data_IF_096518984548
#
_entry.id   IF_096518984548
#
_cell.length_a   1.000
_cell.length_b   1.000
_cell.length_c   1.000
_cell.angle_alpha   90.00
_cell.angle_beta   90.00
_cell.angle_gamma   90.00
#
_symmetry.space_group_name_H-M   'P 1'
#
loop_
_entity.id
_entity.type
_entity.pdbx_description
1 polymer ?
#
# COMPACT_ATOMS: atom_id res chain seq x y z
N UNK A 1 16.59 6.44 5.74
CA UNK A 1 15.84 5.96 5.03
C UNK A 1 16.45 5.27 3.39
N UNK A 2 16.49 4.29 3.90
CA UNK A 2 17.27 3.00 2.59
C UNK A 2 18.73 3.31 2.26
N UNK A 3 19.59 4.28 3.18
CA UNK A 3 20.70 4.85 3.11
C UNK A 3 20.94 5.97 2.59
N UNK A 4 20.38 6.56 1.90
CA UNK A 4 19.90 8.04 1.91
C UNK A 4 19.27 8.97 2.39
N UNK A 5 20.24 9.60 3.18
CA UNK A 5 19.59 10.89 4.29
C UNK A 5 18.64 12.03 3.05
N UNK A 6 17.39 12.42 3.65
CA UNK A 6 16.67 13.54 3.35
C UNK A 6 17.17 14.72 3.85
N UNK A 7 17.57 15.72 3.40
CA UNK A 7 17.52 16.86 3.72
C UNK A 7 16.30 17.66 3.79
N UNK A 8 16.32 19.14 4.14
CA UNK A 8 15.08 20.11 3.79
C UNK A 8 15.63 20.59 2.99
N UNK A 9 13.92 20.43 1.91
CA UNK A 9 14.65 20.89 0.38
C UNK A 9 14.97 19.69 -0.44
N UNK A 10 15.32 18.55 -0.37
CA UNK A 10 15.71 17.28 -0.88
C UNK A 10 14.22 17.00 -1.78
N UNK A 11 14.65 16.73 -2.83
CA UNK A 11 13.40 16.45 -4.16
C UNK A 11 13.87 15.16 -4.49
N UNK A 12 12.40 14.44 -4.26
CA UNK A 12 12.26 12.69 -4.73
C UNK A 12 13.33 13.11 -6.10
N UNK A 13 14.31 11.99 -6.47
CA UNK A 13 14.51 12.05 -7.78
C UNK A 13 13.65 10.49 -8.56
N UNK A 14 14.23 10.30 -9.28
CA UNK A 14 13.66 8.88 -10.50
C UNK A 14 14.16 7.61 -9.29
N UNK A 15 14.93 7.58 -8.82
CA UNK A 15 15.19 6.41 -8.33
C UNK A 15 14.14 6.17 -6.62
N UNK A 16 14.40 7.19 -6.27
CA UNK A 16 13.97 7.59 -4.73
C UNK A 16 12.33 7.34 -5.63
N UNK A 17 11.80 7.74 -6.38
CA UNK A 17 9.99 7.99 -6.70
C UNK A 17 9.76 6.32 -6.76
N UNK A 18 10.82 5.34 -7.60
CA UNK A 18 10.85 4.14 -7.44
C UNK A 18 10.37 3.68 -6.08
N UNK A 19 11.48 3.61 -5.31
CA UNK A 19 11.76 3.12 -3.96
C UNK A 19 11.19 3.51 -2.68
N UNK A 20 10.11 4.64 -2.88
CA UNK A 20 9.19 4.46 -1.89
C UNK A 20 7.64 4.94 -2.54
N UNK A 21 6.76 4.20 -2.33
CA UNK A 21 5.43 4.31 -2.96
C UNK A 21 4.78 4.65 -1.93
N UNK A 22 3.06 5.06 -1.90
CA UNK A 22 2.05 5.46 -1.16
C UNK A 22 1.01 4.40 -1.52
N UNK A 23 -0.05 4.13 -0.24
CA UNK A 23 -0.95 3.67 -0.70
C UNK A 23 -1.63 4.47 0.46
N UNK A 24 -3.09 5.10 -0.37
CA UNK A 24 -3.53 6.26 0.55
C UNK A 24 -5.00 5.20 1.21
N UNK A 25 -5.28 6.25 2.16
CA UNK A 25 -6.97 5.87 2.77
C UNK A 25 -8.12 5.87 1.61
N UNK A 26 -8.42 6.78 1.03
CA UNK A 26 -9.80 6.51 0.18
C UNK A 26 -8.95 5.99 -1.08
N UNK A 27 -9.71 4.56 -1.46
CA UNK A 27 -9.40 4.22 -2.76
C UNK A 27 -10.61 4.85 -3.59
N UNK A 28 -11.19 5.77 -3.48
CA UNK A 28 -12.16 6.46 -4.95
C UNK A 28 -11.17 7.44 -5.36
N UNK A 29 -10.54 8.36 -4.53
CA UNK A 29 -9.87 9.26 -4.82
C UNK A 29 -8.54 8.87 -5.46
N UNK A 30 -8.11 7.24 -5.30
CA UNK A 30 -6.79 7.33 -5.74
C UNK A 30 -6.51 6.99 -6.81
N UNK A 31 -7.84 6.70 -7.74
CA UNK A 31 -8.11 6.41 -9.13
C UNK A 31 -8.74 7.40 -9.78
N UNK A 32 -7.93 8.21 -11.15
CA UNK A 32 -8.83 8.94 -12.16
C UNK A 32 -10.19 8.15 -12.51
N UNK A 33 -11.42 8.68 -12.28
CA UNK A 33 -12.44 8.35 -12.85
C UNK A 33 -12.33 8.05 -14.69
N UNK A 34 -11.86 8.73 -15.14
CA UNK A 34 -12.01 8.50 -16.89
C UNK A 34 -10.65 7.75 -17.66
N UNK A 35 -9.67 7.15 -16.41
CA UNK A 35 -9.23 6.48 -17.28
C UNK A 35 -9.42 4.58 -16.73
N UNK A 36 -9.29 3.90 -17.75
CA UNK A 36 -9.44 2.71 -17.30
C UNK A 36 -8.23 2.10 -16.41
N UNK A 37 -8.11 0.62 -16.40
CA UNK A 37 -6.95 0.35 -15.05
C UNK A 37 -5.95 -0.20 -16.12
N UNK A 38 -5.75 -0.26 -17.18
CA UNK A 38 -4.84 -0.33 -18.00
C UNK A 38 -3.71 1.24 -17.99
N UNK A 39 -4.75 2.14 -18.63
CA UNK A 39 -4.12 3.27 -18.13
C UNK A 39 -3.56 3.59 -16.97
N UNK A 40 -4.21 3.87 -15.66
CA UNK A 40 -3.89 3.59 -14.52
C UNK A 40 -2.51 2.93 -13.92
N UNK A 41 -2.26 1.58 -14.44
CA UNK A 41 -1.07 0.61 -14.03
C UNK A 41 -0.04 1.05 -14.79
N UNK A 42 -0.32 1.67 -16.17
CA UNK A 42 1.02 2.02 -17.22
C UNK A 42 1.66 3.37 -17.20
N UNK A 43 0.91 4.25 -16.50
CA UNK A 43 1.39 5.41 -16.33
C UNK A 43 2.51 5.40 -15.24
N UNK A 44 2.61 5.02 -14.49
CA UNK A 44 4.21 4.99 -13.53
C UNK A 44 5.00 4.03 -14.96
N UNK A 45 4.79 3.36 -14.81
CA UNK A 45 5.81 2.41 -15.64
C UNK A 45 6.32 3.44 -17.12
N UNK A 46 5.37 3.83 -17.88
CA UNK A 46 5.82 4.78 -18.71
C UNK A 46 6.78 5.83 -18.26
N UNK A 47 6.51 6.61 -17.53
CA UNK A 47 7.08 7.78 -16.91
C UNK A 47 8.46 7.35 -16.00
N UNK A 48 8.66 6.25 -15.56
CA UNK A 48 10.07 5.85 -15.66
C UNK A 48 11.01 4.54 -16.19
N UNK A 49 10.39 4.29 -18.19
CA UNK A 49 11.22 4.19 -18.98
C UNK A 49 11.00 2.85 -18.55
N UNK A 50 10.08 1.93 -17.84
CA UNK A 50 9.83 0.50 -17.52
C UNK A 50 9.36 -0.40 -18.57
N UNK A 51 10.03 -1.54 -19.15
CA UNK A 51 9.89 -2.45 -20.41
C UNK A 51 9.16 -3.23 -20.01
N UNK A 52 8.18 -3.87 -21.26
CA UNK A 52 6.97 -5.58 -20.99
C UNK A 52 5.88 -4.88 -19.69
N UNK A 53 5.43 -3.17 -19.81
CA UNK A 53 4.58 -2.46 -19.78
C UNK A 53 3.13 -3.52 -19.80
N UNK A 54 2.87 -4.44 -20.59
CA UNK A 54 1.30 -5.27 -20.39
C UNK A 54 1.67 -6.21 -19.82
N UNK A 55 2.80 -7.14 -19.56
CA UNK A 55 2.68 -8.34 -18.73
C UNK A 55 3.19 -7.82 -17.56
N UNK A 56 3.73 -6.75 -17.25
CA UNK A 56 3.93 -6.34 -16.08
C UNK A 56 2.16 -5.92 -14.96
N UNK A 57 1.55 -5.35 -15.83
CA UNK A 57 0.33 -5.03 -15.30
C UNK A 57 -0.82 -6.25 -15.03
N UNK A 58 -0.58 -7.24 -16.29
CA UNK A 58 -1.39 -8.63 -16.00
C UNK A 58 -0.84 -8.79 -14.35
N UNK A 59 0.35 -9.03 -14.18
CA UNK A 59 0.93 -10.12 -13.26
C UNK A 59 1.08 -9.44 -11.96
N UNK A 60 0.91 -7.90 -12.07
CA UNK A 60 0.65 -6.84 -10.90
C UNK A 60 -1.56 -7.19 -10.23
N UNK A 61 -1.94 -6.93 -11.36
CA UNK A 61 -3.03 -7.55 -11.24
C UNK A 61 -3.99 -8.55 -10.59
N UNK A 62 -2.87 -10.22 -10.95
CA UNK A 62 -3.08 -11.18 -10.37
C UNK A 62 -2.16 -11.32 -9.08
N UNK A 63 -1.06 -10.57 -8.82
CA UNK A 63 -0.86 -10.71 -7.27
C UNK A 63 -1.32 -10.09 -6.28
N UNK A 64 -2.49 -9.11 -6.94
CA UNK A 64 -3.67 -8.66 -6.07
C UNK A 64 -5.26 -8.91 -6.34
N UNK A 65 -4.98 -10.14 -6.73
CA UNK A 65 -6.71 -11.20 -6.44
C UNK A 65 -7.41 -10.90 -7.42
N UNK A 66 -7.04 -10.08 -8.51
CA UNK A 66 -7.90 -9.46 -9.63
C UNK A 66 -7.94 -10.85 -11.19
N UNK A 67 -8.63 -10.57 -12.11
CA UNK A 67 -8.36 -11.03 -13.11
C UNK A 67 -7.29 -9.76 -14.31
N UNK A 68 -6.76 -10.60 -15.47
CA UNK A 68 -6.25 -9.50 -16.37
C UNK A 68 -7.42 -8.94 -17.08
N UNK A 69 -9.01 -9.30 -16.88
CA UNK A 69 -9.52 -8.98 -17.52
C UNK A 69 -10.21 -7.25 -17.43
N UNK A 70 -9.22 -7.14 -15.46
CA UNK A 70 -9.56 -6.10 -15.02
C UNK A 70 -9.33 -4.43 -15.54
N UNK A 71 -8.29 -4.70 -16.41
CA UNK A 71 -7.09 -3.87 -17.08
C UNK A 71 -8.07 -2.85 -18.22
N UNK A 72 -9.42 -3.29 -18.87
CA UNK A 72 -10.15 -3.13 -19.84
C UNK A 72 -11.03 -1.99 -18.82
N UNK A 73 -11.41 -2.12 -17.76
CA UNK A 73 -12.65 -1.79 -16.99
C UNK A 73 -12.14 -0.38 -16.32
N UNK A 74 -12.99 0.57 -15.74
CA UNK A 74 -12.83 1.75 -15.33
C UNK A 74 -13.09 1.78 -14.01
N UNK A 75 -12.88 2.62 -13.32
CA UNK A 75 -12.88 2.71 -11.62
C UNK A 75 -14.44 2.15 -10.76
N UNK A 76 -15.07 3.28 -11.51
CA UNK A 76 -16.83 2.91 -11.26
C UNK A 76 -17.40 1.75 -11.35
N UNK A 77 -16.64 0.67 -12.40
CA UNK A 77 -16.73 -0.56 -11.95
C UNK A 77 -16.61 -1.50 -10.99
N UNK A 78 -15.84 -0.99 -9.82
CA UNK A 78 -15.41 -2.10 -9.11
C UNK A 78 -15.21 -1.36 -7.76
N UNK A 79 -15.62 -2.12 -6.61
CA UNK A 79 -15.96 -1.80 -4.94
C UNK A 79 -14.86 -1.16 -4.55
N UNK A 80 -15.32 -0.81 -3.18
CA UNK A 80 -14.06 -0.16 -2.82
C UNK A 80 -12.75 -1.09 -2.55
N UNK A 81 -12.97 -2.33 -1.86
CA UNK A 81 -11.71 -3.12 -1.95
C UNK A 81 -11.23 -3.91 -2.96
N UNK A 82 -11.80 -4.00 -4.56
CA UNK A 82 -11.29 -4.19 -5.37
C UNK A 82 -10.10 -2.66 -5.88
N UNK A 83 -10.97 -0.88 -5.75
CA UNK A 83 -10.01 -0.14 -5.87
C UNK A 83 -8.94 -0.14 -5.12
N UNK A 84 -9.23 -0.59 -3.79
CA UNK A 84 -8.31 -0.65 -2.78
C UNK A 84 -7.07 -1.69 -3.67
N UNK A 85 -7.35 -2.90 -3.90
CA UNK A 85 -6.16 -3.10 -4.71
C UNK A 85 -5.77 -3.25 -6.16
N UNK A 86 -6.77 -2.14 -6.48
CA UNK A 86 -5.80 -1.83 -7.98
C UNK A 86 -4.94 -0.76 -7.29
N UNK A 87 -5.35 0.04 -6.17
CA UNK A 87 -4.06 0.92 -5.82
C UNK A 87 -2.71 0.39 -5.11
N UNK A 88 -2.68 -0.96 -4.80
CA UNK A 88 -1.87 -1.09 -4.07
C UNK A 88 -0.95 -2.23 -5.57
N UNK A 89 -1.29 -2.59 -6.41
CA UNK A 89 -1.24 -3.34 -7.71
C UNK A 89 -0.17 -1.80 -8.48
N UNK A 90 -0.95 -0.76 -8.36
CA UNK A 90 0.06 0.13 -8.84
C UNK A 90 1.07 0.23 -8.10
N UNK A 91 1.02 0.83 -6.53
CA UNK A 91 2.50 1.01 -5.60
C UNK A 91 3.24 -0.31 -5.87
N UNK A 92 3.05 -1.33 -6.43
CA UNK A 92 3.88 -2.30 -6.58
C UNK A 92 4.59 -2.58 -7.77
N UNK A 93 3.66 -1.75 -9.17
CA UNK A 93 4.50 -2.25 -10.14
C UNK A 93 6.05 -1.52 -10.57
N UNK A 94 6.28 -0.67 -9.45
CA UNK A 94 7.68 -0.16 -9.36
C UNK A 94 8.85 -0.68 -8.70
N UNK A 95 8.15 -1.72 -7.92
CA UNK A 95 8.98 -2.68 -7.01
C UNK A 95 9.85 -1.71 -5.68
N UNK A 96 8.78 -1.54 -5.19
CA UNK A 96 9.49 -0.50 -4.03
C UNK A 96 10.36 -0.98 -2.86
N UNK A 97 11.03 0.02 -2.54
CA UNK A 97 11.85 -1.27 -1.19
C UNK A 97 10.72 -0.60 0.47
N UNK A 98 10.15 0.46 0.39
CA UNK A 98 9.32 0.67 1.03
C UNK A 98 7.94 1.35 0.72
N UNK A 99 7.05 0.81 1.30
CA UNK A 99 5.80 1.41 1.33
C UNK A 99 5.16 1.47 2.63
N UNK A 100 4.38 3.01 2.08
CA UNK A 100 3.95 3.68 2.93
C UNK A 100 2.69 3.46 3.07
N UNK A 101 1.79 3.00 3.95
CA UNK A 101 0.18 2.80 3.56
C UNK A 101 -0.35 3.84 5.23
N UNK A 102 -1.12 4.93 4.60
CA UNK A 102 -1.86 5.39 5.27
C UNK A 102 -3.46 5.57 5.43
N UNK A 103 -3.67 4.77 6.51
CA UNK A 103 -4.63 4.37 6.51
C UNK A 103 -5.80 3.73 5.89
N UNK A 104 -4.87 2.39 5.31
CA UNK A 104 -5.31 1.63 4.32
C UNK A 104 -6.32 1.29 4.14
N UNK A 105 -7.45 0.90 5.55
CA UNK A 105 -8.29 -0.08 5.34
C UNK A 105 -9.71 0.73 5.86
N UNK A 106 -9.21 1.99 6.44
CA UNK A 106 -10.33 2.49 7.12
C UNK A 106 -11.69 2.83 6.63
N UNK A 107 -12.07 3.24 4.87
CA UNK A 107 -12.96 3.18 4.01
C UNK A 107 -13.53 2.14 3.66
N UNK A 108 -13.52 0.60 4.62
CA UNK A 108 -13.77 -0.62 3.61
C UNK A 108 -14.28 -0.96 5.47
N UNK A 109 -15.01 -1.92 5.25
CA UNK A 109 -16.07 -2.93 5.26
C UNK A 109 -14.90 -3.71 6.94
N UNK A 110 -15.16 -4.14 7.75
CA UNK A 110 -14.89 -5.00 8.32
C UNK A 110 -14.20 -6.07 7.58
N UNK A 111 -14.98 -6.91 7.41
CA UNK A 111 -14.64 -8.08 6.04
C UNK A 111 -13.60 -8.03 5.12
N UNK A 112 -13.74 -7.06 4.41
CA UNK A 112 -13.55 -6.64 3.07
C UNK A 112 -12.33 -5.93 4.00
N UNK A 113 -11.71 -5.29 5.36
CA UNK A 113 -10.47 -4.64 5.60
C UNK A 113 -9.69 -6.12 6.02
N UNK A 114 -10.00 -7.38 6.48
CA UNK A 114 -9.45 -8.56 6.90
C UNK A 114 -8.94 -9.14 5.55
N UNK A 115 -9.67 -8.86 4.38
CA UNK A 115 -8.71 -9.31 3.30
C UNK A 115 -8.00 -8.64 2.51
N UNK A 116 -7.49 -7.11 2.88
CA UNK A 116 -6.48 -6.20 2.33
C UNK A 116 -5.37 -6.50 3.30
N UNK A 117 -5.52 -6.54 4.56
CA UNK A 117 -4.84 -6.65 5.81
C UNK A 117 -4.07 -7.77 5.24
N UNK A 118 -4.48 -9.04 5.12
CA UNK A 118 -3.92 -10.47 4.92
C UNK A 118 -3.50 -10.55 3.46
N UNK A 119 -3.76 -9.33 2.68
CA UNK A 119 -3.30 -8.92 0.98
C UNK A 119 -1.72 -8.41 1.09
N UNK A 120 -1.94 -7.40 2.11
CA UNK A 120 -0.65 -6.56 2.38
C UNK A 120 0.78 -7.82 2.88
N UNK A 121 0.13 -7.91 4.21
CA UNK A 121 1.07 -9.22 4.84
C UNK A 121 1.68 -10.69 4.01
N UNK A 122 0.64 -11.00 2.71
CA UNK A 122 1.35 -12.17 1.92
C UNK A 122 2.24 -11.23 0.81
N UNK A 123 1.98 -9.98 0.25
CA UNK A 123 2.92 -9.08 -0.28
C UNK A 123 4.17 -8.80 0.11
N UNK A 124 4.57 -8.41 1.46
CA UNK A 124 5.07 -7.56 2.25
C UNK A 124 6.56 -9.46 1.77
N UNK A 125 5.97 -10.58 2.47
CA UNK A 125 6.38 -11.72 2.12
C UNK A 125 7.02 -12.14 1.16
N UNK A 126 6.29 -11.97 0.12
CA UNK A 126 6.82 -12.46 -1.14
C UNK A 126 7.59 -11.42 -1.70
N UNK A 127 7.35 -10.45 -1.63
CA UNK A 127 8.51 -8.96 -2.26
C UNK A 127 9.48 -8.52 -1.30
N UNK A 128 9.75 -8.67 0.25
CA UNK A 128 10.78 -8.27 1.33
C UNK A 128 10.59 -6.92 1.46
N UNK A 129 9.20 -6.26 0.88
CA UNK A 129 9.37 -5.06 1.52
C UNK A 129 9.17 -4.65 2.33
N UNK A 130 9.91 -3.52 2.92
CA UNK A 130 9.07 -2.59 4.40
C UNK A 130 8.02 -1.81 4.49
N UNK A 131 7.11 -2.20 5.43
CA UNK A 131 6.02 -1.59 5.17
C UNK A 131 6.32 -0.32 6.40
N UNK A 132 5.98 1.05 5.92
CA UNK A 132 5.49 1.83 7.22
C UNK A 132 3.69 2.25 7.43
N UNK A 133 3.02 1.90 8.27
CA UNK A 133 1.90 1.73 8.96
C UNK A 133 1.57 3.31 9.68
N UNK A 134 0.36 3.75 8.90
CA UNK A 134 -0.60 4.90 9.85
C UNK A 134 -1.79 4.32 10.22
N UNK A 135 -2.14 4.35 11.38
CA UNK A 135 -3.66 3.81 11.45
C UNK A 135 -3.49 4.70 13.13
N UNK A 136 -5.09 4.58 12.98
CA UNK A 136 -5.85 5.03 14.19
C UNK A 136 -6.38 3.52 15.02
N UNK A 137 -6.19 2.39 14.32
CA UNK A 137 -6.91 1.15 14.52
C UNK A 137 -5.46 0.34 15.29
N UNK A 138 -5.93 0.03 16.50
CA UNK A 138 -5.16 -0.54 17.24
C UNK A 138 -4.98 -2.05 17.10
N UNK A 139 -5.97 -2.91 16.63
CA UNK A 139 -6.26 -3.77 16.05
C UNK A 139 -5.62 -3.85 15.00
N UNK A 140 -5.41 -3.37 13.77
CA UNK A 140 -4.65 -2.90 12.47
C UNK A 140 -3.31 -2.64 12.74
N UNK A 141 -3.01 -2.22 13.45
CA UNK A 141 -1.24 -2.13 14.15
C UNK A 141 -0.74 -3.93 14.34
N UNK A 142 -1.15 -4.25 15.94
CA UNK A 142 -1.34 -5.48 15.62
C UNK A 142 -1.21 -5.96 14.82
N UNK A 143 -1.89 -6.53 14.02
CA UNK A 143 -1.91 -7.84 12.93
C UNK A 143 -0.72 -7.19 11.78
N UNK A 144 -0.31 -6.04 11.43
CA UNK A 144 0.35 -5.73 10.61
C UNK A 144 1.78 -5.08 11.13
N UNK A 145 2.26 -5.14 11.78
CA UNK A 145 3.14 -4.38 12.68
C UNK A 145 4.38 -5.46 13.79
N UNK A 146 5.53 -5.34 13.08
CA UNK A 146 6.49 -6.24 14.09
C UNK A 146 6.92 -4.65 15.28
N UNK A 147 7.35 -3.45 15.17
CA UNK A 147 7.13 -3.01 16.10
C UNK A 147 5.66 -0.94 15.45
N UNK A 148 5.79 -0.77 16.60
CA UNK A 148 4.83 0.15 16.31
C UNK A 148 4.99 1.24 17.53
N UNK A 149 4.83 2.85 17.40
CA UNK A 149 4.82 4.24 18.05
C UNK A 149 3.53 4.51 18.09
N UNK A 150 3.45 5.01 19.41
CA UNK A 150 1.91 6.20 19.41
C UNK A 150 2.56 7.46 19.46
N UNK A 151 1.99 8.66 18.31
CA UNK A 151 2.40 9.28 18.42
C UNK A 151 1.36 10.45 18.56
N UNK A 152 1.64 11.96 19.65
CA UNK A 152 0.68 12.33 19.76
C UNK A 152 1.96 13.99 19.90
N UNK A 153 0.94 15.31 19.07
CA UNK A 153 1.21 16.07 18.93
C UNK A 153 2.55 15.86 17.95
N UNK A 154 2.65 15.20 17.25
CA UNK A 154 4.02 15.05 16.08
C UNK A 154 5.13 14.50 16.79
N UNK A 155 4.91 14.20 18.40
CA UNK A 155 6.08 13.38 19.17
C UNK A 155 5.97 11.87 19.39
N UNK A 156 6.85 11.07 19.21
CA UNK A 156 6.82 9.68 20.01
C UNK A 156 6.54 9.47 21.02
N UNK A 157 5.43 9.18 22.00
CA UNK A 157 4.96 8.82 22.97
C UNK A 157 5.54 7.35 23.79
N UNK A 158 5.41 6.55 23.26
CA UNK A 158 5.60 5.51 23.35
C UNK A 158 6.09 4.46 22.11
N UNK A 159 6.92 3.58 22.25
CA UNK A 159 6.93 2.56 21.38
C UNK A 159 6.60 0.85 22.01
N UNK A 160 6.03 -0.11 20.84
CA UNK A 160 5.73 -1.23 21.42
C UNK A 160 6.86 -2.25 20.72
N UNK A 161 7.07 -3.53 21.26
CA UNK A 161 7.67 -4.39 20.07
C UNK A 161 6.63 -5.30 19.92
N UNK A 162 6.54 -6.35 18.99
CA UNK A 162 5.61 -7.10 17.99
C UNK A 162 5.28 -8.15 19.39
N UNK A 163 6.20 -8.74 20.53
CA UNK A 163 5.85 -9.22 21.98
C UNK A 163 4.27 -8.20 22.48
N UNK A 164 4.72 -7.02 22.87
CA UNK A 164 3.92 -5.99 23.25
C UNK A 164 2.70 -5.93 22.63
N UNK A 165 2.56 -5.82 21.26
CA UNK A 165 1.43 -6.20 20.07
C UNK A 165 0.76 -7.37 20.47
N UNK A 166 1.46 -8.35 20.41
CA UNK A 166 0.38 -9.78 20.61
C UNK A 166 -0.52 -9.22 22.03
N UNK A 167 0.39 -9.30 23.55
CA UNK A 167 0.14 -9.10 24.33
C UNK A 167 -1.53 -8.08 24.47
N UNK A 168 -1.26 -6.91 23.86
CA UNK A 168 -2.37 -5.93 23.72
C UNK A 168 -3.80 -6.59 22.94
N UNK A 169 -3.84 -7.35 21.84
CA UNK A 169 -4.59 -8.08 21.08
C UNK A 169 -5.18 -9.18 21.70
N UNK A 170 -4.04 -9.58 22.95
CA UNK A 170 -4.80 -10.68 23.37
C UNK A 170 -6.17 -10.33 24.43
N UNK A 171 -5.55 -8.94 25.27
CA UNK A 171 -6.62 -8.50 25.79
C UNK A 171 -7.42 -7.91 25.46
N UNK A 172 -7.55 -7.57 24.60
CA UNK A 172 -8.53 -6.59 23.83
C UNK A 172 -9.64 -7.31 22.84
N UNK A 173 -9.23 -8.46 22.50
CA UNK A 173 -9.50 -9.44 21.44
C UNK A 173 -10.85 -9.75 22.33
#
# INVERSE_FOLDING_TARGET
MLGTPLRPGHRFTGQLRKDVQMVFQDPYASLHPQHNIQRTLGEPLKIHGEKNIQQRIVSALEQVGLPASAAQRYPHQFSGGQRQRIAIARALLLRPKLLLLDEPTSALDMSVQAEILNLLNHLKREHGMTYLLVSHDSDVVAHMSERAALMESGKIVREFTRQDLELAEHFMG
#
